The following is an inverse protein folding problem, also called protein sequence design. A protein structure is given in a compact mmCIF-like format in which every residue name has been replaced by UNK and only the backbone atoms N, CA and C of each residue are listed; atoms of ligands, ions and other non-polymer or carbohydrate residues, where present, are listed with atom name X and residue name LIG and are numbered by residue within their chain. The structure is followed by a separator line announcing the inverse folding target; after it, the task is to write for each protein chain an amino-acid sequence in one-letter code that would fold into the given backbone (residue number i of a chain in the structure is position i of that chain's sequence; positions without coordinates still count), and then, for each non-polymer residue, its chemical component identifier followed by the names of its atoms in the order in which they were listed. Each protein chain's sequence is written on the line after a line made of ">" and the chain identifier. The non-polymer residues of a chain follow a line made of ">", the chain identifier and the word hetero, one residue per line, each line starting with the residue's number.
data_IF_966015305334
#
_entry.id   IF_966015305334
#
_cell.length_a   1.000
_cell.length_b   1.000
_cell.length_c   1.000
_cell.angle_alpha   90.00
_cell.angle_beta   90.00
_cell.angle_gamma   90.00
#
_symmetry.space_group_name_H-M   'P 1'
#
loop_
_entity.id
_entity.type
_entity.pdbx_description
1 polymer ?
#
# COMPACT_ATOMS: atom_id res chain seq x y z
N UNK A 1 -37.10 51.79 -58.01
CA UNK A 1 -38.08 51.39 -57.30
C UNK A 1 -38.27 50.61 -56.16
N UNK A 2 -38.50 51.18 -54.93
CA UNK A 2 -39.91 51.19 -53.97
C UNK A 2 -40.20 49.69 -53.84
N UNK A 3 -39.55 49.48 -52.59
CA UNK A 3 -40.66 49.78 -51.35
C UNK A 3 -39.97 48.82 -50.15
N UNK A 4 -39.33 49.34 -48.82
CA UNK A 4 -40.54 49.92 -47.84
C UNK A 4 -41.34 48.56 -47.35
N UNK A 5 -40.99 48.24 -45.93
CA UNK A 5 -42.23 47.78 -45.49
C UNK A 5 -41.26 46.83 -43.95
N UNK A 6 -41.66 48.11 -42.64
CA UNK A 6 -42.08 47.67 -41.86
C UNK A 6 -41.70 46.76 -40.95
N UNK A 7 -40.92 47.50 -39.50
CA UNK A 7 -40.82 47.14 -38.04
C UNK A 7 -42.00 46.48 -37.57
N UNK A 8 -41.47 45.64 -37.23
CA UNK A 8 -42.69 44.78 -35.78
C UNK A 8 -41.60 44.52 -34.55
N UNK A 9 -41.55 45.33 -33.88
CA UNK A 9 -40.81 45.19 -32.35
C UNK A 9 -41.84 44.21 -31.78
N UNK A 10 -41.45 42.86 -31.32
CA UNK A 10 -42.03 42.09 -30.62
C UNK A 10 -40.84 42.15 -29.35
N UNK A 11 -41.70 43.08 -28.26
CA UNK A 11 -40.86 42.85 -27.27
C UNK A 11 -41.29 41.48 -26.56
N UNK A 12 -40.38 40.63 -26.01
CA UNK A 12 -40.41 39.32 -24.95
C UNK A 12 -39.76 39.30 -23.95
N UNK A 13 -40.16 39.22 -23.16
CA UNK A 13 -39.93 39.09 -21.00
C UNK A 13 -38.25 38.31 -21.38
N UNK A 14 -37.57 39.37 -20.61
CA UNK A 14 -36.43 38.58 -19.88
C UNK A 14 -37.02 37.87 -18.74
N UNK A 15 -37.28 36.62 -19.08
CA UNK A 15 -37.15 35.13 -17.95
C UNK A 15 -35.98 35.12 -17.58
N UNK A 16 -35.45 35.58 -16.10
CA UNK A 16 -34.06 35.39 -15.27
C UNK A 16 -34.82 34.18 -14.31
N UNK A 17 -34.46 32.61 -15.06
CA UNK A 17 -34.87 31.85 -14.28
C UNK A 17 -33.55 31.52 -13.29
N UNK A 18 -33.07 32.36 -12.42
CA UNK A 18 -32.33 31.80 -11.17
C UNK A 18 -32.80 30.60 -10.60
N UNK A 19 -31.92 29.38 -11.52
CA UNK A 19 -32.11 28.06 -10.77
C UNK A 19 -30.70 28.11 -9.38
N UNK A 20 -31.83 28.61 -8.51
CA UNK A 20 -30.88 27.95 -7.36
C UNK A 20 -30.26 26.71 -7.16
N UNK A 21 -29.49 26.19 -7.64
CA UNK A 21 -28.77 25.07 -7.64
C UNK A 21 -28.83 24.60 -6.39
N UNK A 22 -29.45 23.66 -5.91
CA UNK A 22 -29.42 23.32 -4.73
C UNK A 22 -27.72 21.95 -5.13
N UNK A 23 -27.08 22.72 -4.17
CA UNK A 23 -25.51 21.54 -3.77
C UNK A 23 -26.52 20.89 -2.83
N UNK A 24 -26.71 19.19 -3.34
CA UNK A 24 -26.51 18.53 -2.39
C UNK A 24 -25.35 18.22 -2.50
N UNK A 25 -24.95 18.32 -1.09
CA UNK A 25 -23.75 17.75 -0.63
C UNK A 25 -23.60 16.51 -0.57
N UNK A 26 -23.32 15.78 -1.23
CA UNK A 26 -23.08 14.21 -1.32
C UNK A 26 -22.36 13.89 0.23
N UNK A 27 -22.86 13.11 0.73
CA UNK A 27 -22.73 12.44 2.34
C UNK A 27 -22.03 11.14 1.30
N UNK A 28 -20.87 11.36 1.43
CA UNK A 28 -19.64 10.34 1.23
C UNK A 28 -19.94 9.61 2.44
N UNK A 29 -19.64 8.50 2.17
CA UNK A 29 -19.76 7.26 3.25
C UNK A 29 -18.34 7.43 3.85
N UNK A 30 -18.80 7.65 4.97
CA UNK A 30 -17.66 7.95 6.32
C UNK A 30 -16.87 6.39 6.38
N UNK A 31 -15.77 6.12 6.20
CA UNK A 31 -14.97 4.93 6.06
C UNK A 31 -15.08 4.69 7.26
N UNK A 32 -15.15 3.63 7.55
CA UNK A 32 -14.92 2.87 9.16
C UNK A 32 -13.71 2.93 9.65
N UNK A 33 -12.47 3.05 10.38
CA UNK A 33 -11.34 2.75 11.19
C UNK A 33 -11.39 1.60 11.50
N UNK A 34 -10.66 0.33 11.06
CA UNK A 34 -10.75 -1.21 12.54
C UNK A 34 -9.25 -0.98 12.79
N UNK A 35 -9.46 -1.40 13.96
CA UNK A 35 -7.85 -1.00 14.24
C UNK A 35 -7.88 -2.58 14.96
N UNK A 36 -7.04 -3.02 14.84
CA UNK A 36 -6.75 -4.98 15.94
C UNK A 36 -8.29 -4.74 15.66
N UNK A 37 -8.77 -5.18 14.71
CA UNK A 37 -10.00 -6.11 14.92
C UNK A 37 -11.27 -5.02 15.49
N UNK A 38 -10.97 -3.59 15.90
CA UNK A 38 -11.88 -2.94 16.79
C UNK A 38 -12.34 -1.54 16.00
N UNK A 39 -13.72 -1.68 15.90
CA UNK A 39 -13.83 -0.49 15.18
C UNK A 39 -14.00 0.82 15.96
N UNK A 40 -13.39 1.79 14.93
CA UNK A 40 -12.72 2.77 15.68
C UNK A 40 -13.80 4.20 15.20
N UNK A 41 -14.58 5.01 16.38
CA UNK A 41 -15.26 6.19 15.55
C UNK A 41 -14.23 7.30 15.45
N UNK A 42 -13.37 7.21 14.58
CA UNK A 42 -12.24 8.17 13.81
C UNK A 42 -13.07 8.53 12.88
N UNK A 43 -12.67 9.72 12.23
CA UNK A 43 -13.17 10.65 10.94
C UNK A 43 -11.88 10.32 9.90
N UNK A 44 -12.40 9.54 8.76
CA UNK A 44 -11.81 9.15 7.56
C UNK A 44 -11.82 10.06 7.01
N UNK A 45 -11.24 10.90 6.21
CA UNK A 45 -11.45 12.17 5.17
C UNK A 45 -11.00 11.89 3.78
N UNK A 46 -11.48 11.86 2.73
CA UNK A 46 -10.64 11.07 1.60
C UNK A 46 -10.45 12.64 1.04
N UNK A 47 -8.87 12.96 0.38
CA UNK A 47 -8.38 13.96 -0.30
C UNK A 47 -8.02 13.59 -1.22
N UNK A 48 -8.35 13.87 -2.46
CA UNK A 48 -7.74 13.40 -4.26
C UNK A 48 -7.45 12.20 -3.69
N UNK A 49 -8.30 10.63 -3.49
CA UNK A 49 -8.26 9.95 -3.79
C UNK A 49 -7.17 8.68 -2.81
N UNK A 50 -7.21 9.66 -1.59
CA UNK A 50 -6.39 8.82 -0.57
C UNK A 50 -6.78 9.19 0.92
N UNK A 51 -7.25 8.59 1.55
CA UNK A 51 -7.73 8.25 2.46
C UNK A 51 -6.94 9.32 3.72
N UNK A 52 -6.71 9.58 4.22
CA UNK A 52 -6.17 10.84 5.67
C UNK A 52 -7.28 10.36 7.21
N UNK A 53 -6.29 10.05 8.05
CA UNK A 53 -7.17 9.69 9.58
C UNK A 53 -6.18 10.98 10.37
N UNK A 54 -7.33 11.16 11.16
CA UNK A 54 -6.90 12.05 12.37
C UNK A 54 -5.65 11.39 13.81
N UNK A 55 -5.07 11.93 13.22
CA UNK A 55 -3.92 11.33 13.79
C UNK A 55 -3.36 11.42 15.88
N UNK A 56 -4.45 12.28 16.25
CA UNK A 56 -4.93 12.86 17.14
C UNK A 56 -5.84 11.25 17.70
N UNK A 57 -7.02 11.20 17.42
CA UNK A 57 -7.77 10.41 17.38
C UNK A 57 -6.92 8.38 16.64
N UNK A 58 -6.17 8.51 16.11
CA UNK A 58 -5.10 7.10 15.71
C UNK A 58 -4.29 6.91 17.26
N UNK A 59 -4.14 7.89 17.57
CA UNK A 59 -3.06 7.63 18.39
C UNK A 59 -3.91 7.53 19.96
N UNK A 60 -4.91 7.91 20.49
CA UNK A 60 -6.06 7.52 21.62
C UNK A 60 -6.16 6.15 21.34
N UNK A 61 -6.26 5.85 20.10
CA UNK A 61 -6.97 3.93 20.10
C UNK A 61 -5.97 3.11 20.43
N UNK A 62 -4.69 3.60 20.15
CA UNK A 62 -3.32 2.97 20.40
C UNK A 62 -2.75 3.05 21.37
N UNK A 63 -3.40 3.32 22.54
CA UNK A 63 -3.41 4.35 23.44
C UNK A 63 -2.02 5.02 23.91
N UNK A 64 -1.68 5.51 22.38
CA UNK A 64 -0.60 6.62 22.73
C UNK A 64 -0.40 7.86 22.84
N UNK A 65 -0.01 8.86 22.64
CA UNK A 65 0.06 10.50 23.06
C UNK A 65 0.93 11.11 21.54
N UNK A 66 -0.06 12.32 20.99
CA UNK A 66 1.12 12.96 19.91
C UNK A 66 1.36 14.57 20.59
N UNK A 67 2.85 14.78 19.98
CA UNK A 67 2.96 16.06 20.41
C UNK A 67 3.27 16.74 19.24
N UNK A 68 2.83 18.29 19.13
CA UNK A 68 3.13 18.94 18.05
C UNK A 68 3.86 20.04 18.34
N UNK A 69 5.55 19.86 17.23
CA UNK A 69 6.35 20.73 17.30
C UNK A 69 6.34 21.60 16.19
N UNK A 70 7.15 22.72 15.98
CA UNK A 70 6.71 23.57 14.90
C UNK A 70 6.84 22.96 13.11
N UNK A 71 8.23 21.93 13.84
CA UNK A 71 8.54 21.24 11.99
C UNK A 71 8.43 19.93 12.58
N UNK A 72 8.29 19.15 13.63
CA UNK A 72 7.92 17.63 13.83
C UNK A 72 6.40 17.68 14.41
N UNK A 73 6.15 16.47 14.18
CA UNK A 73 4.74 15.99 14.87
C UNK A 73 5.69 14.41 15.23
N UNK A 74 5.58 14.42 16.91
CA UNK A 74 5.77 13.10 17.42
C UNK A 74 4.94 12.34 17.92
N UNK A 75 4.33 10.88 16.93
CA UNK A 75 3.89 10.18 18.08
C UNK A 75 4.38 9.10 19.01
N UNK A 76 3.81 9.25 19.98
CA UNK A 76 4.18 8.34 21.34
C UNK A 76 3.53 7.29 21.06
N UNK A 77 4.58 5.71 21.13
CA UNK A 77 3.61 4.17 21.42
C UNK A 77 3.38 4.47 22.93
N UNK A 78 2.22 3.97 23.59
CA UNK A 78 2.71 3.16 25.27
C UNK A 78 3.36 2.24 25.32
N UNK A 79 4.57 2.33 25.85
CA UNK A 79 5.40 1.46 26.11
C UNK A 79 4.50 -0.08 26.56
N UNK A 80 4.99 -1.12 26.52
CA UNK A 80 4.33 -2.28 26.74
C UNK A 80 4.63 -2.73 28.27
N UNK A 81 3.36 -2.49 28.78
CA UNK A 81 3.36 -2.73 30.80
C UNK A 81 3.99 -3.75 30.72
N UNK A 82 5.26 -4.09 31.97
CA UNK A 82 5.93 -4.91 32.18
C UNK A 82 5.05 -5.87 33.07
N UNK A 83 5.16 -7.17 32.14
CA UNK A 83 4.16 -8.37 32.46
C UNK A 83 3.85 -8.82 33.79
N UNK A 84 2.47 -8.11 34.12
CA UNK A 84 2.15 -8.29 35.66
C UNK A 84 1.85 -10.00 35.57
N UNK A 85 1.88 -10.24 36.78
CA UNK A 85 2.31 -11.91 37.00
C UNK A 85 0.94 -12.43 36.52
N UNK A 86 0.78 -13.57 36.13
CA UNK A 86 -0.63 -14.23 35.82
C UNK A 86 -1.46 -14.70 36.81
N UNK A 87 -2.32 -14.36 37.49
CA UNK A 87 -3.33 -14.91 38.06
C UNK A 87 -4.16 -15.55 37.14
N UNK A 88 -4.17 -16.68 37.18
CA UNK A 88 -5.60 -17.84 36.49
C UNK A 88 -6.67 -17.35 35.44
N UNK A 89 -6.32 -17.27 34.04
CA UNK A 89 -6.83 -17.50 33.03
C UNK A 89 -6.54 -18.33 32.31
N UNK A 90 -7.08 -19.57 31.67
CA UNK A 90 -7.14 -20.52 30.77
C UNK A 90 -6.54 -19.98 29.40
N UNK A 91 -4.92 -20.80 29.78
CA UNK A 91 -4.11 -20.46 28.65
C UNK A 91 -4.24 -20.74 27.60
N UNK A 92 -4.28 -19.88 26.83
CA UNK A 92 -3.37 -20.14 25.19
C UNK A 92 -2.10 -20.44 25.77
N UNK A 93 -1.41 -21.63 24.95
CA UNK A 93 -0.09 -21.89 25.53
C UNK A 93 0.68 -20.63 25.09
N UNK A 94 1.90 -20.78 26.04
CA UNK A 94 2.55 -19.16 25.71
C UNK A 94 3.40 -19.88 24.14
N UNK A 95 3.41 -18.90 23.36
CA UNK A 95 4.18 -18.95 22.13
C UNK A 95 5.54 -19.12 22.77
N UNK A 96 6.47 -20.01 21.94
CA UNK A 96 7.94 -19.82 22.84
C UNK A 96 8.01 -18.44 22.19
N UNK A 97 9.16 -18.28 22.85
CA UNK A 97 9.81 -16.43 22.61
C UNK A 97 10.56 -16.91 21.86
N UNK A 98 10.79 -17.87 21.05
CA UNK A 98 11.68 -17.92 20.09
C UNK A 98 10.66 -18.07 18.23
N UNK A 99 9.98 -18.20 18.37
CA UNK A 99 9.29 -18.56 17.25
C UNK A 99 8.45 -17.34 16.60
N UNK A 100 8.20 -17.47 15.41
CA UNK A 100 7.61 -16.34 14.72
C UNK A 100 6.16 -16.42 15.04
N UNK A 101 5.23 -14.97 15.07
CA UNK A 101 4.27 -15.06 15.79
C UNK A 101 3.19 -15.08 14.19
N UNK A 102 1.83 -15.89 14.53
CA UNK A 102 1.23 -16.49 13.78
C UNK A 102 0.37 -15.16 13.07
N UNK A 103 -0.20 -13.96 13.55
CA UNK A 103 -0.08 -12.88 12.72
C UNK A 103 0.56 -12.21 11.75
N UNK A 104 1.82 -12.18 12.16
CA UNK A 104 3.78 -11.87 11.37
C UNK A 104 3.35 -12.42 10.11
N UNK A 105 3.20 -14.00 10.74
CA UNK A 105 3.29 -15.33 10.02
C UNK A 105 2.11 -14.55 8.22
N UNK A 106 1.19 -14.59 8.87
CA UNK A 106 0.00 -14.57 7.87
C UNK A 106 0.35 -13.24 6.95
N UNK A 107 0.15 -11.96 7.40
CA UNK A 107 0.76 -10.79 6.79
C UNK A 107 1.93 -10.86 5.80
N UNK A 108 3.09 -11.84 6.35
CA UNK A 108 3.91 -11.48 5.70
C UNK A 108 3.92 -12.49 4.47
N UNK A 109 3.20 -13.42 4.44
CA UNK A 109 3.12 -14.94 3.52
C UNK A 109 1.97 -13.71 2.45
N UNK A 110 1.33 -12.76 2.69
CA UNK A 110 0.14 -12.09 1.65
C UNK A 110 0.99 -10.77 1.11
N UNK A 111 2.08 -10.08 2.09
CA UNK A 111 3.31 -9.44 1.33
C UNK A 111 3.87 -10.01 0.38
N UNK A 112 4.47 -11.33 0.50
CA UNK A 112 5.14 -11.95 -0.86
C UNK A 112 4.25 -12.64 -1.78
N UNK A 113 2.78 -12.79 -1.59
CA UNK A 113 2.32 -13.02 -2.68
C UNK A 113 1.95 -11.97 -3.43
N UNK A 114 2.08 -10.79 -3.15
CA UNK A 114 1.76 -9.29 -3.81
C UNK A 114 2.95 -9.10 -4.37
N UNK A 115 4.39 -8.87 -3.55
CA UNK A 115 5.42 -9.57 -4.64
C UNK A 115 5.89 -10.09 -5.56
N UNK A 116 5.36 -11.43 -5.44
CA UNK A 116 5.38 -12.26 -6.54
C UNK A 116 4.07 -11.92 -7.74
N UNK A 117 2.73 -11.29 -7.17
CA UNK A 117 2.05 -11.01 -8.50
C UNK A 117 2.83 -9.57 -9.50
N UNK A 118 3.14 -8.31 -8.29
CA UNK A 118 4.14 -7.19 -9.09
C UNK A 118 4.79 -7.71 -9.87
N UNK A 119 6.10 -8.87 -9.02
CA UNK A 119 7.06 -9.01 -10.26
C UNK A 119 6.68 -9.77 -11.39
N UNK A 120 5.50 -10.49 -11.44
CA UNK A 120 4.74 -11.13 -13.10
C UNK A 120 4.07 -10.50 -13.45
N UNK A 121 3.98 -8.87 -13.16
CA UNK A 121 3.04 -7.72 -14.12
C UNK A 121 4.73 -7.27 -14.80
N UNK A 122 5.26 -6.68 -14.23
CA UNK A 122 6.21 -6.17 -14.89
C UNK A 122 7.24 -7.40 -15.52
N UNK A 123 7.32 -8.48 -15.29
CA UNK A 123 7.58 -9.63 -16.46
C UNK A 123 7.05 -9.62 -17.51
N UNK A 124 5.56 -9.82 -17.56
CA UNK A 124 4.77 -9.72 -18.71
C UNK A 124 4.92 -8.14 -19.19
N UNK A 125 5.25 -7.17 -19.07
CA UNK A 125 5.47 -6.06 -19.89
C UNK A 125 6.84 -6.28 -21.05
N UNK A 126 7.98 -7.01 -20.02
CA UNK A 126 9.27 -7.10 -21.21
C UNK A 126 8.75 -8.78 -21.89
N UNK A 127 7.94 -9.47 -21.68
CA UNK A 127 7.71 -10.96 -22.31
C UNK A 127 6.78 -10.93 -23.40
N UNK A 128 5.72 -9.61 -23.20
CA UNK A 128 4.30 -9.60 -24.28
C UNK A 128 5.19 -7.87 -24.97
N UNK A 129 5.99 -7.51 -24.42
CA UNK A 129 6.58 -5.91 -25.29
C UNK A 129 5.20 -4.85 -25.48
N UNK A 130 4.16 -5.53 -24.41
CA UNK A 130 2.84 -4.54 -24.23
C UNK A 130 3.24 -2.97 -23.94
N UNK A 131 2.68 -1.74 -24.11
CA UNK A 131 3.53 -0.54 -23.66
C UNK A 131 2.86 -0.43 -22.26
N UNK A 132 3.52 0.26 -21.16
CA UNK A 132 3.17 0.65 -19.97
C UNK A 132 2.12 1.96 -19.72
N UNK A 133 0.87 1.16 -19.50
CA UNK A 133 -0.32 2.63 -19.66
C UNK A 133 -0.93 2.74 -18.50
N UNK A 134 -0.99 4.31 -17.76
CA UNK A 134 -2.02 4.22 -16.62
C UNK A 134 -0.54 4.42 -15.35
N UNK A 135 -1.13 4.08 -14.08
CA UNK A 135 -0.51 4.15 -13.19
C UNK A 135 -0.62 2.93 -12.49
N UNK A 136 -0.49 1.65 -13.06
CA UNK A 136 -0.90 0.81 -12.30
C UNK A 136 0.75 -0.17 -11.46
N UNK A 137 1.96 0.95 -12.25
CA UNK A 137 3.07 0.14 -11.79
C UNK A 137 3.15 0.52 -10.23
N UNK A 138 2.78 1.98 -10.10
CA UNK A 138 2.66 2.80 -8.83
C UNK A 138 1.68 2.11 -7.88
N UNK A 139 0.66 1.38 -8.19
CA UNK A 139 -0.77 0.86 -7.87
C UNK A 139 -0.23 -0.19 -6.74
N UNK A 140 0.43 -1.01 -7.74
CA UNK A 140 1.59 -2.40 -7.08
C UNK A 140 2.13 -1.59 -6.39
N UNK A 141 3.31 -0.85 -6.62
CA UNK A 141 4.22 -0.50 -5.55
C UNK A 141 3.40 -0.30 -4.31
N UNK A 142 2.70 0.65 -4.70
CA UNK A 142 2.32 1.26 -3.03
C UNK A 142 1.80 0.65 -2.50
N UNK A 143 0.69 -0.90 -2.80
CA UNK A 143 0.11 -1.64 -1.88
C UNK A 143 1.01 -2.49 -1.59
N UNK A 144 1.79 -3.19 -2.40
CA UNK A 144 3.21 -3.95 -1.52
C UNK A 144 3.63 -3.08 -0.62
N UNK A 145 3.90 -2.35 -0.71
CA UNK A 145 4.54 -1.03 0.54
C UNK A 145 3.64 -0.95 1.64
N UNK A 146 2.08 -0.98 1.86
CA UNK A 146 1.29 -0.56 2.59
C UNK A 146 0.99 -2.32 3.24
N UNK A 147 1.17 -3.43 2.40
CA UNK A 147 1.14 -4.80 3.22
C UNK A 147 1.96 -5.11 3.68
N UNK A 148 3.66 -4.35 3.69
CA UNK A 148 4.77 -4.50 4.03
C UNK A 148 4.66 -3.76 5.23
N UNK A 149 4.02 -2.69 5.50
CA UNK A 149 3.78 -1.90 6.51
C UNK A 149 3.18 -2.51 8.06
N UNK A 150 2.02 -3.54 7.02
CA UNK A 150 0.97 -3.82 8.30
C UNK A 150 1.72 -4.98 8.63
N UNK A 151 2.28 -6.03 8.03
CA UNK A 151 3.39 -7.15 8.41
C UNK A 151 4.31 -6.31 9.43
N UNK A 152 5.24 -5.03 9.50
CA UNK A 152 5.78 -4.71 10.46
C UNK A 152 5.25 -4.24 11.43
N UNK A 153 4.13 -3.67 11.37
CA UNK A 153 3.30 -3.14 12.46
C UNK A 153 2.56 -4.54 13.69
N UNK A 154 2.57 -5.30 12.81
CA UNK A 154 2.23 -6.95 13.54
C UNK A 154 3.51 -7.57 14.24
N UNK A 155 4.75 -7.34 13.86
CA UNK A 155 5.95 -8.02 14.16
C UNK A 155 6.08 -7.54 15.48
N UNK A 156 6.54 -8.88 16.50
CA UNK A 156 5.87 -8.80 18.03
C UNK A 156 6.74 -9.84 18.37
N UNK A 157 7.75 -10.45 17.98
CA UNK A 157 9.10 -11.32 18.33
C UNK A 157 10.31 -10.85 18.31
N UNK A 158 11.35 -10.95 18.38
CA UNK A 158 12.93 -11.02 17.49
C UNK A 158 12.48 -11.64 16.00
N UNK A 159 12.16 -12.83 16.16
CA UNK A 159 12.38 -13.24 14.81
C UNK A 159 11.23 -12.58 13.84
N UNK A 160 10.27 -12.08 14.56
CA UNK A 160 9.47 -11.38 12.97
C UNK A 160 10.45 -10.19 12.66
N UNK A 161 10.89 -9.31 13.43
CA UNK A 161 11.79 -8.04 13.08
C UNK A 161 12.74 -8.39 12.34
N UNK A 162 13.40 -10.07 12.69
CA UNK A 162 14.61 -10.29 11.49
C UNK A 162 13.95 -10.48 10.13
N UNK A 163 13.07 -11.37 10.02
CA UNK A 163 12.12 -11.33 8.99
C UNK A 163 11.84 -9.92 8.43
N UNK A 164 11.05 -9.12 9.48
CA UNK A 164 10.98 -7.96 8.70
C UNK A 164 12.01 -7.04 7.56
N UNK A 165 13.41 -7.08 8.25
CA UNK A 165 14.06 -6.77 7.82
C UNK A 165 14.74 -7.26 6.35
N UNK A 166 14.29 -8.60 5.75
CA UNK A 166 14.84 -9.42 4.71
C UNK A 166 13.54 -9.35 3.87
N UNK A 167 12.26 -9.18 4.66
CA UNK A 167 11.50 -8.65 3.61
C UNK A 167 11.09 -7.13 2.71
N UNK A 168 11.77 -6.33 3.92
CA UNK A 168 12.10 -4.89 3.62
C UNK A 168 12.88 -4.76 2.25
N UNK A 169 14.68 -6.10 2.27
CA UNK A 169 15.52 -5.76 1.21
C UNK A 169 14.34 -6.79 0.57
N UNK A 170 13.96 -7.51 0.18
CA UNK A 170 13.37 -8.25 -1.16
C UNK A 170 12.33 -7.14 -1.51
N UNK A 171 11.75 -6.21 -1.04
CA UNK A 171 10.94 -5.13 -1.02
C UNK A 171 11.35 -4.13 -2.20
N UNK A 172 12.75 -4.09 -1.79
CA UNK A 172 13.69 -2.75 -2.04
C UNK A 172 14.44 -3.60 -3.69
N UNK A 173 15.24 -4.60 -3.75
CA UNK A 173 15.20 -5.65 -4.84
C UNK A 173 14.50 -5.07 -5.79
N UNK A 174 13.16 -5.77 -5.71
CA UNK A 174 12.06 -5.90 -6.86
C UNK A 174 11.63 -4.49 -6.97
N UNK A 175 11.91 -3.09 -6.52
CA UNK A 175 11.69 -2.07 -6.23
C UNK A 175 12.24 -1.57 -7.68
N UNK A 176 13.95 -2.01 -7.10
CA UNK A 176 14.86 -1.08 -8.19
C UNK A 176 14.86 -2.02 -9.25
N UNK A 177 14.53 -3.28 -9.51
CA UNK A 177 14.58 -3.72 -10.72
C UNK A 177 13.11 -3.67 -11.64
N UNK A 178 12.18 -3.48 -10.99
CA UNK A 178 10.80 -2.73 -11.46
C UNK A 178 11.26 -1.46 -12.22
N UNK A 179 11.78 -0.50 -11.44
CA UNK A 179 11.99 0.96 -12.57
C UNK A 179 13.27 0.95 -13.02
N UNK A 180 14.00 -0.01 -13.03
CA UNK A 180 14.89 -0.54 -14.26
C UNK A 180 13.95 -0.57 -15.62
N UNK A 181 13.32 -2.11 -15.09
CA UNK A 181 12.41 -2.10 -16.61
C UNK A 181 11.52 -0.80 -17.29
N UNK A 182 10.86 -0.62 -16.31
CA UNK A 182 10.13 0.78 -16.69
C UNK A 182 11.05 1.41 -17.61
N UNK A 183 12.03 1.74 -17.05
CA UNK A 183 12.43 3.02 -17.86
C UNK A 183 13.13 2.66 -18.79
N UNK A 184 14.22 1.49 -18.82
CA UNK A 184 14.28 0.78 -20.00
C UNK A 184 13.12 0.51 -21.39
N UNK A 185 12.25 0.40 -20.86
CA UNK A 185 10.83 0.21 -21.48
C UNK A 185 10.24 1.39 -22.23
N UNK A 186 10.32 2.47 -21.20
CA UNK A 186 10.04 4.19 -21.83
C UNK A 186 11.02 4.48 -22.64
N UNK A 187 12.10 4.20 -22.71
CA UNK A 187 13.32 4.64 -23.27
C UNK A 187 13.43 3.58 -25.37
N UNK A 188 12.51 2.62 -24.94
CA UNK A 188 12.48 1.73 -26.32
C UNK A 188 11.56 2.31 -26.66
N UNK A 189 11.79 2.49 -28.19
CA UNK A 189 10.68 3.13 -29.50
C UNK A 189 9.36 2.05 -29.49
N UNK A 190 7.93 2.52 -29.05
CA UNK A 190 7.56 1.42 -29.13
C UNK A 190 7.59 0.47 -30.79
N UNK A 191 8.14 0.46 -31.68
CA UNK A 191 8.88 -0.15 -32.47
C UNK A 191 9.84 -1.52 -32.03
N UNK A 192 10.27 -0.95 -31.10
CA UNK A 192 11.59 -2.38 -30.47
C UNK A 192 10.71 -3.49 -29.55
N UNK A 193 10.54 -4.82 -29.87
CA UNK A 193 10.25 -5.89 -29.23
C UNK A 193 11.40 -6.42 -28.64
N UNK A 194 11.50 -6.36 -27.11
CA UNK A 194 12.37 -6.48 -26.04
C UNK A 194 12.50 -7.97 -26.48
N UNK A 195 13.56 -8.99 -26.21
CA UNK A 195 13.96 -9.96 -26.30
C UNK A 195 13.25 -10.74 -25.49
N UNK A 196 12.32 -11.81 -26.01
CA UNK A 196 11.64 -12.38 -24.95
C UNK A 196 12.50 -12.93 -23.53
N UNK A 197 13.99 -13.76 -24.13
CA UNK A 197 15.02 -14.57 -23.41
C UNK A 197 15.39 -13.42 -22.23
N UNK A 198 15.18 -11.96 -22.48
CA UNK A 198 16.15 -11.02 -21.91
C UNK A 198 15.94 -11.54 -20.17
N UNK A 199 14.92 -11.89 -19.84
CA UNK A 199 14.45 -12.26 -18.48
C UNK A 199 15.22 -13.52 -17.81
N UNK A 200 15.67 -14.47 -19.19
CA UNK A 200 16.17 -15.64 -18.74
C UNK A 200 17.48 -15.61 -18.07
N UNK A 201 18.55 -14.50 -18.56
CA UNK A 201 19.39 -14.50 -17.70
C UNK A 201 19.67 -13.10 -16.79
N UNK A 202 18.52 -12.19 -16.25
CA UNK A 202 18.70 -11.12 -15.49
C UNK A 202 18.50 -11.60 -14.29
N UNK A 203 20.02 -11.63 -13.69
CA UNK A 203 20.73 -11.81 -12.77
C UNK A 203 19.70 -10.56 -11.59
N UNK A 204 19.12 -9.54 -11.93
CA UNK A 204 18.73 -9.18 -10.49
C UNK A 204 17.08 -9.51 -10.21
N UNK A 205 16.32 -10.05 -11.27
CA UNK A 205 15.29 -11.33 -11.49
C UNK A 205 15.87 -12.68 -10.64
N UNK A 206 16.79 -12.83 -11.40
CA UNK A 206 16.89 -14.27 -10.29
C UNK A 206 17.10 -14.06 -9.17
N UNK A 207 18.17 -12.82 -8.63
CA UNK A 207 18.41 -12.86 -6.82
C UNK A 207 16.66 -12.66 -5.94
N UNK A 208 15.88 -12.04 -7.05
CA UNK A 208 14.46 -11.65 -6.34
C UNK A 208 13.81 -12.76 -6.09
N UNK A 209 14.17 -13.82 -7.19
CA UNK A 209 13.50 -15.40 -7.20
C UNK A 209 13.50 -15.86 -5.95
N UNK A 210 15.22 -16.01 -6.03
CA UNK A 210 15.73 -16.60 -4.87
C UNK A 210 15.41 -16.04 -3.33
N UNK A 211 15.77 -15.02 -3.23
CA UNK A 211 14.94 -14.13 -2.12
C UNK A 211 13.75 -14.81 -1.60
N UNK A 212 12.80 -14.48 -2.60
CA UNK A 212 11.41 -14.82 -2.47
C UNK A 212 10.71 -16.36 -2.05
N UNK A 213 11.31 -17.25 -2.57
CA UNK A 213 11.11 -18.35 -2.19
C UNK A 213 11.95 -19.02 -1.11
N UNK A 214 13.27 -18.53 -0.31
CA UNK A 214 13.51 -18.25 0.69
C UNK A 214 12.73 -17.79 2.06
N UNK A 215 12.08 -16.59 1.70
CA UNK A 215 11.55 -16.20 2.56
C UNK A 215 10.26 -16.68 2.86
N UNK A 216 9.70 -17.38 1.79
CA UNK A 216 8.37 -17.86 1.75
C UNK A 216 8.20 -19.41 2.52
N UNK A 217 9.92 -19.86 2.36
CA UNK A 217 9.90 -21.37 2.98
C UNK A 217 10.10 -20.92 4.60
N UNK A 218 10.73 -20.03 4.79
CA UNK A 218 11.10 -19.63 5.88
C UNK A 218 9.98 -18.75 7.20
N UNK A 219 9.21 -17.96 6.57
CA UNK A 219 8.00 -17.76 7.30
C UNK A 219 6.98 -18.31 7.18
N UNK A 220 6.98 -19.46 6.48
CA UNK A 220 5.86 -20.87 6.48
C UNK A 220 6.46 -21.03 8.18
N UNK A 221 7.86 -21.78 8.03
CA UNK A 221 8.30 -22.67 8.87
C UNK A 221 8.09 -21.80 10.22
N UNK A 222 8.04 -20.91 10.11
CA UNK A 222 7.80 -20.02 11.62
C UNK A 222 8.93 -19.80 12.56
N UNK A 223 10.38 -20.28 11.98
CA UNK A 223 11.42 -20.15 12.98
C UNK A 223 12.09 -19.12 11.91
N UNK A 224 12.83 -17.85 12.25
CA UNK A 224 13.73 -17.41 11.60
C UNK A 224 14.62 -17.92 11.28
N UNK A 225 15.91 -17.71 10.29
CA UNK A 225 16.75 -18.33 9.64
C UNK A 225 17.47 -17.25 8.50
N UNK A 226 18.78 -16.81 8.18
CA UNK A 226 18.96 -16.07 7.23
C UNK A 226 20.40 -16.83 6.40
N UNK A 227 20.19 -17.23 5.01
CA UNK A 227 20.75 -18.24 3.99
C UNK A 227 21.70 -17.29 3.09
N UNK A 228 21.47 -15.84 3.51
CA UNK A 228 21.94 -15.14 2.46
C UNK A 228 21.36 -15.30 1.34
N UNK A 229 20.01 -15.66 0.84
CA UNK A 229 19.50 -15.43 -0.54
C UNK A 229 19.41 -14.30 -0.78
N UNK A 230 18.66 -13.14 -0.06
CA UNK A 230 18.30 -11.91 0.14
C UNK A 230 19.60 -10.65 -0.49
N UNK A 231 21.11 -11.15 -0.03
CA UNK A 231 22.13 -11.02 -0.07
C UNK A 231 22.81 -10.13 -1.76
#
# INVERSE_FOLDING_TARGET
>A
MKQSGKFLFLLLGLGIILSVGDTVAQDKPLRTLVVNGRTVDTAVVEVEGRSYVDIEGLAQIIGGSVTFEPNQITLTLPEPAPAATPTDASAAAPQAADDMSKQFQQLAVFTLAEMREWRGAISAVVTSGVPVVGTWPDDYHDRVGNDLLQATLAASTVQDNQAVQLLQQEYALLTDWANQVLSERKALDAARSIDPNALQSDQALAKISKCGQFLSSMIVGGNFYDDSSCQ
#
